data_IF_483736220138
#
_entry.id   IF_483736220138
#
_cell.length_a   1.000
_cell.length_b   1.000
_cell.length_c   1.000
_cell.angle_alpha   90.00
_cell.angle_beta   90.00
_cell.angle_gamma   90.00
#
_symmetry.space_group_name_H-M   'P 1'
#
loop_
_entity.id
_entity.type
_entity.pdbx_description
1 polymer ?
#
# COMPACT_ATOMS: atom_id res chain seq x y z
N UNK A 1 3.85 -1.78 13.94
CA UNK A 1 3.86 -1.29 12.55
C UNK A 1 4.51 0.41 12.54
N UNK A 2 4.03 1.01 13.18
CA UNK A 2 5.04 2.13 13.08
C UNK A 2 6.49 1.96 13.32
N UNK A 3 7.42 1.63 14.12
CA UNK A 3 8.54 1.02 14.26
C UNK A 3 8.85 0.24 12.71
N UNK A 4 8.11 -0.63 12.68
CA UNK A 4 8.85 -1.07 10.65
C UNK A 4 9.07 -0.22 9.97
N UNK A 5 7.77 0.76 9.65
CA UNK A 5 7.61 1.56 8.83
C UNK A 5 8.59 2.74 9.27
N UNK A 6 9.24 3.12 10.34
CA UNK A 6 10.03 4.23 10.47
C UNK A 6 11.37 3.79 10.25
N UNK A 7 11.51 2.53 10.28
CA UNK A 7 13.03 1.33 9.86
C UNK A 7 13.00 1.38 8.65
N UNK A 8 12.06 1.10 7.04
CA UNK A 8 12.22 0.64 6.42
C UNK A 8 11.67 2.43 5.51
N UNK A 9 11.20 3.23 6.10
CA UNK A 9 11.60 4.35 6.29
C UNK A 9 13.42 5.22 5.66
N UNK A 10 14.03 4.46 6.31
CA UNK A 10 15.41 4.91 6.20
C UNK A 10 15.82 4.61 4.44
N UNK A 11 14.79 3.56 4.27
CA UNK A 11 15.21 2.63 2.79
C UNK A 11 15.15 4.21 1.27
N UNK A 12 15.87 4.38 0.55
CA UNK A 12 15.28 5.55 -0.60
C UNK A 12 13.77 5.17 -1.05
N UNK A 13 13.57 4.13 -1.54
CA UNK A 13 12.12 3.60 -1.87
C UNK A 13 10.68 4.09 -0.75
N UNK A 14 10.97 4.68 0.63
CA UNK A 14 10.08 5.72 0.97
C UNK A 14 10.53 6.62 1.51
N UNK A 15 11.29 7.43 1.24
CA UNK A 15 11.62 8.91 1.67
C UNK A 15 10.83 9.63 1.08
N UNK A 16 9.55 9.73 0.21
CA UNK A 16 8.60 10.62 0.17
C UNK A 16 7.05 9.80 0.07
N UNK A 17 7.22 8.90 0.95
CA UNK A 17 5.50 8.05 0.46
C UNK A 17 5.48 7.95 2.23
N UNK A 18 3.86 7.77 2.48
CA UNK A 18 3.07 7.23 4.05
C UNK A 18 3.35 5.37 3.62
N UNK A 19 2.97 5.24 5.10
CA UNK A 19 2.30 4.09 5.28
C UNK A 19 0.75 3.76 3.94
N UNK A 20 0.44 5.31 4.50
CA UNK A 20 -1.13 4.85 3.80
C UNK A 20 -0.99 5.12 2.40
N UNK A 21 -0.03 6.02 2.22
CA UNK A 21 0.28 5.91 0.65
C UNK A 21 0.82 4.54 -0.08
N UNK A 22 1.47 4.33 0.45
CA UNK A 22 2.11 2.56 0.22
C UNK A 22 0.77 1.80 0.56
N UNK A 23 -0.08 1.68 1.33
CA UNK A 23 -1.42 0.61 1.75
C UNK A 23 -2.17 0.83 0.19
N UNK A 24 -2.52 2.30 -0.89
CA UNK A 24 -3.35 2.21 -1.39
C UNK A 24 -2.68 2.23 -2.65
N UNK A 25 -0.97 2.04 -2.94
CA UNK A 25 -0.58 1.58 -4.12
C UNK A 25 -0.59 -0.24 -3.97
N UNK A 26 -0.58 -0.97 -2.61
CA UNK A 26 -0.44 -2.11 -2.60
C UNK A 26 -1.58 -2.56 -3.17
N UNK A 27 -2.73 -2.43 -2.63
CA UNK A 27 -4.13 -2.74 -2.84
C UNK A 27 -4.40 -3.02 -4.32
N UNK A 28 -4.43 -1.72 -4.67
CA UNK A 28 -4.46 -1.59 -6.35
C UNK A 28 -3.26 -2.58 -7.10
N UNK A 29 -2.21 -3.01 -6.50
CA UNK A 29 -1.52 -3.70 -7.30
C UNK A 29 -1.89 -5.38 -6.98
N UNK A 30 -2.43 -5.52 -6.09
CA UNK A 30 -3.45 -6.85 -5.49
C UNK A 30 -4.49 -7.09 -6.05
N UNK A 31 -5.18 -6.27 -6.56
CA UNK A 31 -6.64 -6.37 -6.42
C UNK A 31 -6.99 -5.51 -7.85
N UNK A 32 -6.47 -5.32 -8.89
CA UNK A 32 -6.24 -4.53 -9.77
C UNK A 32 -6.99 -2.82 -9.76
N UNK A 33 -7.68 -2.05 -10.58
CA UNK A 33 -7.74 -0.58 -9.92
C UNK A 33 -9.20 -0.97 -9.56
N UNK A 34 -9.07 0.47 -8.73
CA UNK A 34 -10.27 0.25 -7.48
C UNK A 34 -10.94 1.46 -7.70
N UNK A 35 -12.07 1.59 -7.36
CA UNK A 35 -13.24 2.94 -7.50
C UNK A 35 -12.29 3.74 -5.59
N UNK A 36 -12.56 5.25 -5.92
CA UNK A 36 -12.13 5.59 -4.60
C UNK A 36 -12.56 5.49 -3.45
N UNK A 37 -14.34 5.51 -3.64
CA UNK A 37 -15.05 4.94 -2.56
C UNK A 37 -14.45 3.30 -2.04
N UNK A 38 -14.21 3.01 -2.66
CA UNK A 38 -13.86 1.34 -2.16
C UNK A 38 -12.93 1.14 -1.45
N UNK A 39 -11.62 2.38 -2.05
CA UNK A 39 -9.85 2.41 -1.30
C UNK A 39 -10.62 3.21 0.43
N UNK A 40 -10.94 3.80 -0.26
CA UNK A 40 -12.08 4.84 1.32
C UNK A 40 -12.38 3.91 2.50
N UNK A 41 -13.36 2.81 1.75
CA UNK A 41 -14.21 1.69 2.70
C UNK A 41 -13.41 0.72 3.47
N UNK A 42 -12.66 0.37 2.02
CA UNK A 42 -11.58 -0.56 3.21
C UNK A 42 -10.15 -0.35 3.71
N UNK A 43 -9.83 1.05 3.76
CA UNK A 43 -8.53 1.88 4.46
C UNK A 43 -9.61 2.44 5.86
N UNK A 44 -10.99 2.56 5.87
CA UNK A 44 -11.73 3.00 7.50
C UNK A 44 -11.32 4.49 7.14
N UNK A 45 -10.60 4.98 5.59
CA UNK A 45 -10.73 6.70 5.54
C UNK A 45 -12.07 7.32 5.13
N UNK A 46 -11.90 8.62 5.78
CA UNK A 46 -12.75 9.49 4.71
C UNK A 46 -12.63 9.59 2.94
N UNK A 47 -13.66 9.99 2.16
CA UNK A 47 -13.55 10.33 0.49
C UNK A 47 -12.49 11.48 0.76
N UNK A 48 -12.49 12.64 1.02
CA UNK A 48 -11.79 13.76 1.19
C UNK A 48 -9.86 13.06 1.13
N UNK A 49 -9.62 12.41 2.71
CA UNK A 49 -8.72 11.88 2.42
C UNK A 49 -7.78 10.84 1.35
N UNK A 50 -8.87 9.82 0.85
CA UNK A 50 -8.67 9.47 -0.43
C UNK A 50 -8.14 10.01 -1.51
N UNK A 51 -8.85 11.45 -1.79
CA UNK A 51 -9.06 12.27 -3.22
C UNK A 51 -7.63 12.93 -2.92
N UNK A 52 -6.79 13.01 -2.26
CA UNK A 52 -5.74 13.83 -1.48
C UNK A 52 -4.86 12.73 -1.75
N UNK A 53 -5.00 11.56 -0.96
CA UNK A 53 -4.02 10.49 -1.42
C UNK A 53 -3.86 9.90 -2.92
N UNK A 54 -4.47 10.02 -3.98
CA UNK A 54 -4.83 9.74 -5.29
C UNK A 54 -4.06 10.91 -5.89
N UNK A 55 -4.95 12.06 -5.57
CA UNK A 55 -3.96 13.33 -5.91
C UNK A 55 -2.16 13.51 -5.69
N UNK A 56 -1.82 13.46 -4.61
CA UNK A 56 -0.23 13.38 -4.76
C UNK A 56 0.50 12.09 -5.17
N UNK A 57 -0.37 10.78 -5.11
CA UNK A 57 0.01 9.70 -5.97
C UNK A 57 0.63 10.29 -7.74
N UNK A 58 -0.91 10.40 -7.81
CA UNK A 58 -1.26 10.91 -9.17
C UNK A 58 0.22 12.05 -9.75
N UNK A 59 0.34 13.05 -9.26
CA UNK A 59 1.20 13.73 -9.23
C UNK A 59 2.13 13.73 -9.10
N UNK A 60 2.60 12.69 -8.32
CA UNK A 60 4.45 11.77 -8.79
C UNK A 60 4.63 11.00 -9.69
N UNK A 61 3.22 10.84 -10.36
CA UNK A 61 3.13 9.17 -11.84
C UNK A 61 3.05 8.21 -11.52
N UNK A 62 2.43 7.86 -10.51
CA UNK A 62 2.14 6.29 -9.67
C UNK A 62 0.78 5.97 -9.50
N UNK A 63 0.17 6.26 -10.10
CA UNK A 63 -1.35 6.44 -10.02
C UNK A 63 -1.85 7.42 -11.07
N UNK A 64 -2.98 6.60 -12.30
CA UNK A 64 -3.56 7.13 -12.76
C UNK A 64 -5.02 7.11 -12.42
N UNK A 65 -5.85 8.28 -12.68
CA UNK A 65 -7.43 8.47 -12.68
C UNK A 65 -8.30 8.64 -13.11
N UNK A 66 -9.41 7.33 -13.76
CA UNK A 66 -10.03 7.23 -14.55
C UNK A 66 -11.75 7.16 -14.58
N UNK A 67 -12.47 7.24 -14.93
CA UNK A 67 -13.77 6.95 -14.66
C UNK A 67 -13.85 4.93 -14.71
N UNK A 68 -15.05 5.04 -14.14
CA UNK A 68 -15.81 3.69 -14.45
C UNK A 68 -16.67 3.65 -15.17
N UNK A 69 -16.88 3.12 -16.52
CA UNK A 69 -17.70 2.75 -17.33
C UNK A 69 -18.66 2.42 -17.30
N UNK A 70 -19.23 1.54 -16.15
CA UNK A 70 -20.20 1.90 -15.85
C UNK A 70 -21.16 2.71 -14.61
N UNK A 71 -20.32 3.87 -13.96
CA UNK A 71 -20.66 4.45 -12.99
C UNK A 71 -19.72 5.79 -13.78
N UNK A 72 -20.02 7.02 -14.29
CA UNK A 72 -19.46 7.85 -14.73
C UNK A 72 -19.02 8.80 -13.42
N UNK A 73 -19.51 8.50 -12.53
CA UNK A 73 -19.26 9.35 -11.39
C UNK A 73 -18.22 8.42 -10.40
N UNK A 74 -17.75 7.48 -10.84
CA UNK A 74 -16.81 7.63 -10.11
C UNK A 74 -15.52 7.49 -10.59
N UNK A 75 -14.42 8.01 -9.51
CA UNK A 75 -13.33 8.01 -9.76
C UNK A 75 -12.55 6.55 -9.59
N UNK A 76 -12.03 5.94 -10.69
CA UNK A 76 -11.33 5.29 -10.49
C UNK A 76 -9.65 5.11 -10.18
N UNK A 77 -8.77 4.32 -9.56
CA UNK A 77 -7.67 4.72 -9.52
C UNK A 77 -6.58 3.31 -10.19
N UNK A 78 -6.33 3.38 -10.95
CA UNK A 78 -4.99 2.12 -11.36
C UNK A 78 -4.00 2.47 -11.26
N UNK A 79 -2.82 1.95 -10.64
CA UNK A 79 -1.42 1.66 -11.28
C UNK A 79 -0.83 2.12 -12.52
N UNK A 80 0.29 3.12 -12.73
CA UNK A 80 1.33 3.22 -13.38
C UNK A 80 2.52 2.48 -13.68
N UNK A 81 2.79 1.54 -14.58
CA UNK A 81 3.96 0.49 -14.50
C UNK A 81 4.98 1.16 -13.48
N UNK A 82 5.23 2.70 -13.34
CA UNK A 82 6.29 2.86 -12.26
C UNK A 82 5.68 2.77 -10.67
N UNK A 83 4.19 3.33 -10.61
CA UNK A 83 3.66 2.65 -9.41
C UNK A 83 3.84 1.69 -9.20
N UNK A 84 3.42 0.60 -9.95
CA UNK A 84 3.88 -0.62 -9.62
C UNK A 84 5.50 -1.04 -9.52
N UNK A 85 6.24 -0.62 -9.67
CA UNK A 85 7.78 -1.13 -9.26
C UNK A 85 7.56 -0.01 -7.95
N UNK A 86 7.59 0.70 -7.96
CA UNK A 86 7.46 1.88 -6.51
C UNK A 86 6.88 0.73 -5.49
N UNK A 87 5.44 0.39 -5.51
CA UNK A 87 5.01 -0.79 -4.66
C UNK A 87 5.67 -1.78 -4.42
N UNK A 88 6.09 -2.45 -5.59
CA UNK A 88 6.86 -3.63 -5.03
C UNK A 88 8.30 -3.55 -4.53
N UNK A 89 9.08 -2.46 -4.44
CA UNK A 89 10.07 -2.02 -4.36
C UNK A 89 9.97 -1.18 -2.66
N UNK A 90 8.91 -1.13 -2.65
CA UNK A 90 8.37 -0.37 -0.75
C UNK A 90 8.21 -1.89 -0.06
N UNK A 91 7.32 -2.67 -0.70
CA UNK A 91 7.37 -3.86 -0.14
C UNK A 91 8.18 -4.65 0.27
N UNK A 92 9.29 -5.01 -0.91
CA UNK A 92 10.81 -5.37 -0.14
C UNK A 92 11.74 -4.81 0.50
N UNK A 93 11.24 -3.37 1.01
CA UNK A 93 12.30 -2.79 1.46
C UNK A 93 11.48 -2.88 3.17
N UNK A 94 10.12 -3.02 3.03
CA UNK A 94 9.36 -3.32 4.48
C UNK A 94 9.57 -4.49 4.73
N UNK A 95 9.92 -5.59 4.21
CA UNK A 95 9.95 -6.98 4.27
C UNK A 95 11.79 -6.91 5.00
N UNK A 96 12.34 -6.48 4.34
CA UNK A 96 13.77 -6.52 4.64
C UNK A 96 13.70 -5.68 6.01
N UNK A 97 13.39 -4.55 6.17
CA UNK A 97 13.03 -4.18 7.86
C UNK A 97 12.60 -4.91 9.00
N UNK A 98 11.83 -5.86 8.52
CA UNK A 98 11.10 -7.05 9.06
C UNK A 98 11.85 -7.91 9.68
N UNK A 99 12.79 -8.33 8.82
CA UNK A 99 13.88 -9.11 8.82
C UNK A 99 14.74 -8.36 9.61
N UNK A 100 15.13 -7.37 9.79
CA UNK A 100 16.25 -6.70 10.80
C UNK A 100 15.54 -6.84 12.32
N UNK A 101 14.40 -6.71 11.90
CA UNK A 101 13.56 -6.52 13.92
C UNK A 101 13.31 -7.92 14.24
N UNK A 102 13.34 -9.00 13.36
CA UNK A 102 13.51 -10.44 13.83
C UNK A 102 14.46 -10.96 13.99
N UNK A 103 15.97 -9.93 14.04
CA UNK A 103 17.21 -10.97 14.13
C UNK A 103 17.22 -12.21 15.75
N UNK A 104 16.17 -11.95 16.36
CA UNK A 104 16.29 -12.85 17.44
C UNK A 104 15.82 -14.26 16.70
N UNK A 105 14.93 -14.50 15.56
CA UNK A 105 14.37 -16.25 15.57
C UNK A 105 15.56 -15.88 14.10
N UNK A 106 15.68 -17.61 14.05
CA UNK A 106 16.84 -17.71 13.37
C UNK A 106 16.32 -17.53 11.78
N UNK A 107 17.66 -17.33 11.25
CA UNK A 107 17.59 -17.07 10.12
C UNK A 107 16.58 -17.30 8.68
N UNK A 108 16.35 -18.74 8.56
CA UNK A 108 16.12 -19.66 7.47
C UNK A 108 14.66 -19.39 8.09
N UNK A 109 14.13 -19.04 8.85
CA UNK A 109 12.34 -18.64 9.63
C UNK A 109 12.19 -17.14 9.09
N UNK A 110 13.10 -16.33 9.07
CA UNK A 110 13.00 -14.84 8.96
C UNK A 110 11.99 -14.71 7.97
N UNK A 111 12.22 -14.93 7.07
CA UNK A 111 11.43 -14.33 5.89
C UNK A 111 10.03 -14.59 5.74
N UNK A 112 10.00 -15.92 6.09
CA UNK A 112 8.64 -16.47 6.22
C UNK A 112 7.99 -15.86 6.95
N UNK A 113 8.71 -15.59 8.43
CA UNK A 113 7.61 -14.34 9.62
C UNK A 113 7.72 -13.35 8.78
N UNK A 114 8.56 -12.76 8.36
CA UNK A 114 8.12 -11.38 7.92
C UNK A 114 7.08 -11.06 7.33
N UNK A 115 7.27 -11.83 5.79
CA UNK A 115 6.49 -11.98 5.08
C UNK A 115 4.98 -12.22 5.55
N UNK A 116 4.55 -13.61 6.23
CA UNK A 116 3.52 -13.88 7.07
C UNK A 116 2.52 -12.07 7.73
N UNK A 117 3.60 -11.71 8.39
CA UNK A 117 3.25 -10.41 9.21
C UNK A 117 2.48 -9.69 8.45
N UNK A 118 3.39 -9.03 7.49
CA UNK A 118 3.03 -8.25 6.16
C UNK A 118 1.79 -8.28 5.39
N UNK A 119 1.54 -9.88 4.82
CA UNK A 119 0.47 -10.77 4.31
C UNK A 119 -0.82 -10.41 5.59
N UNK A 120 -0.75 -10.78 6.69
CA UNK A 120 -1.81 -10.70 7.77
C UNK A 120 -2.16 -8.97 8.01
N UNK A 121 -1.21 -8.14 8.19
CA UNK A 121 -1.61 -6.57 8.32
C UNK A 121 -2.48 -6.37 7.01
N UNK A 122 -2.28 -6.90 5.81
CA UNK A 122 -2.50 -6.46 4.44
C UNK A 122 -4.18 -6.82 4.42
N UNK A 123 -4.22 -8.27 5.14
CA UNK A 123 -5.45 -8.56 4.85
C UNK A 123 -6.81 -7.96 5.82
N UNK A 124 -5.67 -7.54 7.05
CA UNK A 124 -6.34 -6.68 8.30
C UNK A 124 -7.10 -5.57 7.82
N UNK A 125 -6.47 -4.91 6.70
CA UNK A 125 -6.75 -3.82 6.67
C UNK A 125 -7.82 -3.60 5.21
N UNK A 126 -7.38 -4.81 4.34
CA UNK A 126 -8.35 -5.04 3.44
C UNK A 126 -9.68 -5.53 3.40
N UNK A 127 -9.94 -6.28 4.71
CA UNK A 127 -11.18 -7.12 5.10
C UNK A 127 -11.97 -6.77 5.97
N UNK A 128 -11.30 -5.84 6.92
CA UNK A 128 -11.91 -5.50 8.43
C UNK A 128 -12.91 -4.85 7.99
N UNK A 129 -12.93 -3.77 6.54
CA UNK A 129 -14.12 -3.25 6.08
C UNK A 129 -15.52 -3.74 5.74
N UNK A 130 -15.46 -5.45 5.54
CA UNK A 130 -16.87 -6.03 5.25
C UNK A 130 -17.99 -6.42 6.61
N UNK A 131 -17.57 -5.96 7.37
CA UNK A 131 -18.65 -5.65 8.51
C UNK A 131 -20.01 -4.36 8.31
#
# INVERSE_FOLDING_TARGET
MRHLVAHARRRRTWSELTYQQYNVLRMIDTMGPQPQAEVARRLLVTAPVVTRLASTLADAGLVERGTDPNDKRAVVLALTPTGRRRARAMRRDLLGAARELLEPIPAERRASVAAALEELQFLLLTHSARR
#
